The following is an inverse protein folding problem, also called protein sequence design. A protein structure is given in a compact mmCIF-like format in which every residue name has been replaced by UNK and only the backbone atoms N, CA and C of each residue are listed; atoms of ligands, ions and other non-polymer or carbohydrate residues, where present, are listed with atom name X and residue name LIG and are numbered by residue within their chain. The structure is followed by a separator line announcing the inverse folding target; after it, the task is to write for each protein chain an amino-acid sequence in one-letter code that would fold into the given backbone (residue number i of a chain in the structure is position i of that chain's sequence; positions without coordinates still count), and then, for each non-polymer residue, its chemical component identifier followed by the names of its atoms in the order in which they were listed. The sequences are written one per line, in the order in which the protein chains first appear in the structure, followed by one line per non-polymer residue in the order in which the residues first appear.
data_IF_338519900448
#
_entry.id   IF_338519900448
#
_cell.length_a   1.000
_cell.length_b   1.000
_cell.length_c   1.000
_cell.angle_alpha   90.00
_cell.angle_beta   90.00
_cell.angle_gamma   90.00
#
_symmetry.space_group_name_H-M   'P 1'
#
loop_
_entity.id
_entity.type
_entity.pdbx_description
1 polymer ?
#
# COMPACT_ATOMS: atom_id res chain seq x y z
N UNK A 1 4.65 -1.14 0.23
CA UNK A 1 4.83 -2.17 1.26
C UNK A 1 4.67 -1.98 2.67
N UNK A 2 4.77 -0.18 3.24
CA UNK A 2 4.22 -0.23 4.59
C UNK A 2 3.17 -0.46 5.15
N UNK A 3 2.00 -0.61 4.43
CA UNK A 3 0.61 -1.14 5.02
C UNK A 3 0.36 -2.75 4.49
N UNK A 4 1.22 -3.76 3.62
CA UNK A 4 0.89 -4.93 2.95
C UNK A 4 1.11 -5.76 4.45
N UNK A 5 -0.05 -6.29 4.97
CA UNK A 5 -0.04 -6.94 6.21
C UNK A 5 1.30 -7.87 6.70
N UNK A 6 1.92 -8.69 7.33
CA UNK A 6 2.58 -9.56 7.21
C UNK A 6 2.48 -10.83 7.10
N UNK A 7 1.14 -11.02 6.95
CA UNK A 7 0.30 -12.46 6.70
C UNK A 7 0.53 -12.51 4.89
N UNK A 8 0.84 -11.19 3.87
CA UNK A 8 0.58 -11.47 2.30
C UNK A 8 2.49 -11.66 2.44
N UNK A 9 2.88 -11.79 3.31
CA UNK A 9 5.01 -11.88 3.18
C UNK A 9 4.99 -13.20 3.54
N UNK A 10 3.70 -14.11 3.93
CA UNK A 10 4.01 -15.37 4.26
C UNK A 10 3.99 -16.66 2.68
N UNK A 11 2.69 -15.59 1.45
CA UNK A 11 2.75 -16.05 0.03
C UNK A 11 4.23 -15.61 -0.76
N UNK A 12 3.76 -16.41 -1.75
CA UNK A 12 5.38 -16.19 -3.21
C UNK A 12 4.58 -15.24 -3.64
N UNK A 13 5.33 -14.37 -5.07
CA UNK A 13 4.80 -13.07 -5.40
C UNK A 13 3.54 -13.53 -6.04
N UNK A 14 3.04 -14.24 -6.70
CA UNK A 14 1.58 -14.61 -6.89
C UNK A 14 0.30 -14.31 -6.04
N UNK A 15 0.76 -14.80 -5.28
CA UNK A 15 -0.36 -14.58 -3.73
C UNK A 15 0.13 -12.95 -3.00
N UNK A 16 0.90 -12.59 -3.25
CA UNK A 16 1.36 -10.88 -2.88
C UNK A 16 0.23 -9.99 -3.73
N UNK A 17 0.54 -10.68 -5.43
CA UNK A 17 -0.21 -10.03 -6.35
C UNK A 17 -1.73 -9.83 -6.72
N UNK A 18 -2.15 -11.05 -6.16
CA UNK A 18 -3.32 -11.29 -5.67
C UNK A 18 -4.21 -10.73 -4.78
N UNK A 19 -3.43 -10.56 -3.54
CA UNK A 19 -3.98 -10.19 -2.03
C UNK A 19 -4.30 -8.85 -2.67
N UNK A 20 -3.27 -8.15 -3.05
CA UNK A 20 -2.82 -6.52 -3.26
C UNK A 20 -3.99 -6.11 -4.58
N UNK A 21 -4.06 -6.95 -5.65
CA UNK A 21 -4.23 -6.40 -6.85
C UNK A 21 -5.85 -6.60 -7.20
N UNK A 22 -6.74 -8.25 -5.95
CA UNK A 22 -8.10 -8.18 -6.20
C UNK A 22 -8.51 -7.12 -5.15
N UNK A 23 -8.34 -6.69 -4.87
CA UNK A 23 -9.11 -5.66 -3.72
C UNK A 23 -9.48 -3.98 -4.41
N UNK A 24 -7.78 -3.87 -5.14
CA UNK A 24 -8.01 -2.32 -5.65
C UNK A 24 -9.00 -2.74 -7.36
N UNK A 25 -8.66 -3.78 -7.64
CA UNK A 25 -9.44 -4.37 -8.49
C UNK A 25 -11.44 -4.03 -8.86
N UNK A 26 -11.75 -5.16 -7.53
CA UNK A 26 -12.71 -4.86 -7.52
C UNK A 26 -13.37 -3.54 -7.08
N UNK A 27 -13.10 -2.59 -6.23
CA UNK A 27 -13.01 -1.00 -6.02
C UNK A 27 -13.19 -0.09 -7.20
N UNK A 28 -12.11 -0.27 -8.62
CA UNK A 28 -12.16 0.44 -9.37
C UNK A 28 -13.02 -0.55 -10.47
N UNK A 29 -13.63 -1.46 -10.84
CA UNK A 29 -14.40 -2.24 -11.73
C UNK A 29 -15.78 -1.82 -10.60
N UNK A 30 -16.11 -1.61 -9.64
CA UNK A 30 -17.51 -1.26 -9.04
C UNK A 30 -17.40 0.09 -9.49
N UNK A 31 -16.35 0.59 -9.22
CA UNK A 31 -16.91 2.55 -10.13
C UNK A 31 -16.62 2.56 -11.10
N UNK A 32 -15.97 2.44 -12.39
CA UNK A 32 -15.97 1.89 -13.95
C UNK A 32 -17.73 1.27 -14.34
N UNK A 33 -18.10 0.08 -13.25
CA UNK A 33 -19.18 0.00 -13.63
C UNK A 33 -20.54 1.28 -13.23
N UNK A 34 -20.21 2.24 -12.02
CA UNK A 34 -21.26 2.99 -11.50
C UNK A 34 -21.01 4.07 -12.61
N UNK A 35 -19.86 4.57 -13.19
CA UNK A 35 -20.30 5.95 -13.93
C UNK A 35 -20.67 5.59 -15.50
N UNK A 36 -20.32 3.97 -15.99
CA UNK A 36 -20.54 3.65 -17.02
C UNK A 36 -21.69 2.48 -17.84
N UNK A 37 -22.27 2.35 -16.48
CA UNK A 37 -23.43 1.01 -16.46
C UNK A 37 -23.05 -0.04 -16.98
N UNK A 38 -21.89 -0.06 -18.00
CA UNK A 38 -21.35 -1.24 -18.73
C UNK A 38 -20.50 -2.40 -18.01
N UNK A 39 -20.84 -3.43 -17.65
CA UNK A 39 -20.39 -4.46 -17.29
C UNK A 39 -18.86 -4.93 -17.47
N UNK A 40 -18.67 -4.39 -19.27
CA UNK A 40 -17.59 -4.93 -20.23
C UNK A 40 -16.58 -3.84 -19.18
N UNK A 41 -16.73 -2.35 -19.14
CA UNK A 41 -15.49 -1.92 -18.88
C UNK A 41 -14.91 -1.61 -17.63
N UNK A 42 -16.24 -2.29 -16.71
CA UNK A 42 -15.81 -2.88 -15.50
C UNK A 42 -14.92 -3.96 -15.14
N UNK A 43 -15.04 -4.60 -16.30
CA UNK A 43 -14.14 -5.92 -16.15
C UNK A 43 -12.89 -6.02 -16.83
N UNK A 44 -12.48 -5.01 -17.79
CA UNK A 44 -11.26 -4.63 -18.58
C UNK A 44 -10.78 -3.66 -17.23
N UNK A 45 -11.24 -2.78 -16.40
CA UNK A 45 -10.98 -2.36 -15.45
C UNK A 45 -10.35 -3.01 -14.23
N UNK A 46 -10.99 -4.06 -14.21
CA UNK A 46 -10.51 -4.91 -13.17
C UNK A 46 -9.25 -6.00 -13.36
N UNK A 47 -9.16 -6.75 -14.67
CA UNK A 47 -8.18 -7.32 -14.84
C UNK A 47 -7.23 -6.66 -15.13
N UNK A 48 -7.25 -5.16 -16.21
CA UNK A 48 -6.02 -4.53 -16.40
C UNK A 48 -5.33 -3.81 -15.03
N UNK A 49 -6.16 -2.95 -14.44
CA UNK A 49 -5.55 -2.34 -13.05
C UNK A 49 -5.54 -3.21 -12.25
N UNK A 50 -6.34 -4.20 -12.20
CA UNK A 50 -5.92 -4.95 -10.68
C UNK A 50 -5.12 -5.80 -10.79
N UNK A 51 -4.26 -6.26 -12.39
CA UNK A 51 -2.90 -7.60 -12.44
C UNK A 51 -2.16 -6.42 -12.23
N UNK A 52 -2.16 -5.67 -13.16
CA UNK A 52 -0.94 -4.74 -13.38
C UNK A 52 -0.15 -4.18 -12.00
N UNK A 53 -1.58 -3.35 -11.32
CA UNK A 53 -0.73 -3.28 -9.51
C UNK A 53 -0.46 -4.76 -8.87
N UNK A 54 -1.11 -5.60 -9.02
CA UNK A 54 -0.56 -6.66 -8.21
C UNK A 54 0.94 -6.60 -8.68
N UNK A 55 1.12 -7.04 -9.56
CA UNK A 55 2.24 -7.14 -10.45
C UNK A 55 3.33 -6.25 -9.92
N UNK A 56 3.03 -5.02 -10.29
CA UNK A 56 3.94 -4.04 -10.16
C UNK A 56 4.14 -3.71 -8.47
N UNK A 57 3.26 -4.10 -7.74
CA UNK A 57 3.41 -4.01 -6.27
C UNK A 57 4.11 -5.26 -5.45
N UNK A 58 4.07 -6.32 -5.76
CA UNK A 58 4.73 -7.93 -5.80
C UNK A 58 6.08 -7.23 -6.18
N UNK A 59 6.94 -6.83 -7.27
CA UNK A 59 8.06 -7.03 -7.91
C UNK A 59 8.58 -5.34 -7.09
N UNK A 60 7.94 -4.37 -6.62
CA UNK A 60 8.43 -3.06 -5.05
C UNK A 60 8.95 -3.97 -4.40
N UNK A 61 7.62 -4.91 -4.03
CA UNK A 61 8.06 -5.67 -2.35
C UNK A 61 9.34 -6.34 -2.39
N UNK A 62 10.03 -7.66 -3.62
CA UNK A 62 10.62 -8.09 -3.77
C UNK A 62 12.33 -7.32 -4.02
N UNK A 63 12.23 -6.16 -4.87
CA UNK A 63 13.39 -5.21 -4.90
C UNK A 63 13.43 -4.06 -3.78
N UNK A 64 12.67 -3.89 -2.69
CA UNK A 64 13.10 -3.00 -1.93
C UNK A 64 13.19 -3.89 -0.09
N UNK A 65 13.08 -5.02 -0.35
CA UNK A 65 13.57 -5.98 1.25
C UNK A 65 14.17 -7.24 0.39
N UNK A 66 15.39 -7.53 -0.82
CA UNK A 66 16.46 -8.78 -0.89
C UNK A 66 16.38 -9.88 0.01
N UNK A 67 16.83 -9.27 1.05
CA UNK A 67 16.79 -10.14 2.53
C UNK A 67 15.93 -10.71 2.29
N UNK A 68 14.77 -11.11 2.37
CA UNK A 68 13.64 -11.30 2.22
C UNK A 68 13.52 -13.27 1.91
N UNK A 69 14.59 -12.95 0.63
CA UNK A 69 14.70 -14.30 -0.10
C UNK A 69 15.19 -15.71 0.37
N UNK A 70 15.91 -15.15 1.58
CA UNK A 70 16.96 -16.17 2.16
C UNK A 70 16.06 -16.67 3.59
N UNK A 71 14.94 -15.83 3.72
CA UNK A 71 14.20 -16.13 5.12
C UNK A 71 13.25 -17.33 4.41
N UNK A 72 13.19 -18.19 5.35
CA UNK A 72 11.70 -18.90 5.23
C UNK A 72 10.50 -18.58 5.38
N UNK A 73 9.09 -17.78 4.82
CA UNK A 73 7.95 -18.07 4.69
C UNK A 73 7.19 -17.57 6.38
N UNK A 74 7.94 -18.55 7.36
CA UNK A 74 7.52 -18.26 8.98
C UNK A 74 8.10 -17.46 9.70
N UNK A 75 9.52 -17.05 9.18
CA UNK A 75 10.79 -16.26 9.60
C UNK A 75 10.39 -14.30 8.93
N UNK A 76 9.78 -14.86 7.51
CA UNK A 76 9.45 -13.58 7.11
C UNK A 76 8.44 -12.71 7.55
N UNK A 77 7.68 -13.83 8.12
CA UNK A 77 6.01 -13.26 8.84
C UNK A 77 6.84 -12.52 10.52
N UNK A 78 7.65 -13.35 10.29
CA UNK A 78 7.89 -12.71 12.08
C UNK A 78 8.46 -11.69 12.52
N UNK A 79 9.60 -11.42 11.44
CA UNK A 79 10.30 -10.32 10.93
C UNK A 79 9.78 -9.15 10.71
N UNK A 80 8.82 -9.29 9.93
CA UNK A 80 7.64 -8.32 9.07
C UNK A 80 6.62 -7.65 10.84
N UNK A 81 6.40 -8.84 11.40
CA UNK A 81 5.21 -8.55 12.46
C UNK A 81 6.44 -8.04 13.60
N UNK A 82 7.26 -8.31 14.12
CA UNK A 82 8.18 -8.23 15.05
C UNK A 82 8.23 -6.46 15.20
N UNK A 83 8.58 -5.75 13.78
CA UNK A 83 9.25 -4.80 13.24
C UNK A 83 7.54 -3.55 12.66
N UNK A 84 6.88 -3.92 12.56
CA UNK A 84 5.49 -3.27 12.57
C UNK A 84 4.70 -3.35 14.23
N UNK A 85 4.87 -3.95 14.85
CA UNK A 85 4.40 -3.91 16.09
C UNK A 85 5.38 -3.09 17.15
N UNK A 86 6.49 -3.09 16.65
CA UNK A 86 7.84 -2.47 17.70
C UNK A 86 7.90 -3.73 18.78
N UNK A 87 7.99 -4.57 18.48
CA UNK A 87 8.59 -6.03 19.61
C UNK A 87 10.20 -6.05 18.85
N UNK A 88 10.45 -6.73 20.52
CA UNK A 88 11.92 -6.99 20.20
C UNK A 88 11.69 -8.61 19.34
N UNK A 89 13.25 -8.82 18.53
CA UNK A 89 12.96 -9.91 18.19
C UNK A 89 14.64 -10.73 18.72
N UNK A 90 13.62 -12.15 18.90
CA UNK A 90 14.31 -13.10 20.53
C UNK A 90 15.15 -13.79 19.63
N UNK A 91 15.47 -13.60 18.16
CA UNK A 91 16.73 -14.45 17.44
C UNK A 91 17.34 -13.74 16.82
N UNK A 92 18.42 -13.61 17.35
CA UNK A 92 19.42 -12.85 16.83
C UNK A 92 20.29 -12.56 15.47
N UNK A 93 19.69 -14.31 14.83
CA UNK A 93 20.12 -14.60 13.50
C UNK A 93 18.94 -13.57 12.69
N UNK A 94 18.25 -13.41 12.85
CA UNK A 94 16.92 -12.40 12.25
C UNK A 94 17.16 -11.22 12.09
N UNK A 95 18.27 -10.43 13.62
CA UNK A 95 18.34 -8.87 13.34
C UNK A 95 19.06 -8.28 11.89
N UNK A 96 19.86 -8.74 11.27
CA UNK A 96 20.41 -8.41 10.02
C UNK A 96 19.13 -8.19 9.25
N UNK A 97 18.35 -9.22 8.78
CA UNK A 97 17.05 -8.97 8.21
C UNK A 97 16.15 -8.04 8.58
N UNK A 98 15.97 -8.21 10.18
CA UNK A 98 14.77 -6.93 9.87
C UNK A 98 15.44 -5.37 10.10
N UNK A 99 16.93 -5.31 10.47
CA UNK A 99 17.74 -4.13 9.94
C UNK A 99 17.07 -3.91 8.63
N UNK A 100 17.66 -4.28 7.23
CA UNK A 100 17.40 -4.65 6.17
C UNK A 100 15.74 -4.21 6.01
N UNK A 101 14.76 -4.93 6.63
CA UNK A 101 13.28 -3.77 6.10
C UNK A 101 12.91 -3.03 7.08
N UNK A 102 14.15 -2.54 7.93
CA UNK A 102 13.62 -0.91 8.47
C UNK A 102 14.17 -0.04 7.31
N UNK A 103 15.16 -0.35 6.45
CA UNK A 103 15.63 0.34 5.89
C UNK A 103 14.73 0.54 4.76
N UNK A 104 14.25 -0.45 4.01
CA UNK A 104 13.62 -0.60 3.14
C UNK A 104 12.00 0.63 3.43
N UNK A 105 11.71 0.55 4.98
CA UNK A 105 10.51 1.33 5.58
C UNK A 105 10.94 2.36 4.89
N UNK A 106 12.30 3.00 5.30
CA UNK A 106 12.68 4.29 5.84
C UNK A 106 12.32 4.81 4.31
N UNK A 107 13.19 3.87 2.68
CA UNK A 107 13.24 4.21 1.73
C UNK A 107 11.46 4.36 1.14
N UNK A 108 10.81 3.70 1.05
CA UNK A 108 9.87 3.25 0.78
C UNK A 108 8.75 5.04 1.43
N UNK A 109 9.10 4.99 2.83
CA UNK A 109 8.44 6.88 3.09
C UNK A 109 8.94 7.69 2.19
N UNK A 110 10.17 7.83 1.71
CA UNK A 110 10.73 8.74 1.20
C UNK A 110 9.83 8.91 -0.31
N UNK A 111 9.83 7.50 -0.67
CA UNK A 111 9.19 7.82 -2.10
C UNK A 111 7.78 7.95 -1.98
N UNK A 112 6.79 7.35 -0.84
CA UNK A 112 5.40 7.66 -0.69
C UNK A 112 5.32 9.44 -0.41
N UNK A 113 6.33 9.84 0.41
CA UNK A 113 6.32 11.35 0.11
C UNK A 113 6.42 11.76 -1.24
N UNK A 114 7.16 11.87 -1.80
CA UNK A 114 6.96 12.06 -3.14
C UNK A 114 5.70 11.93 -3.90
N UNK A 115 5.13 10.65 -4.15
CA UNK A 115 3.77 9.98 -4.86
C UNK A 115 2.82 11.33 -3.94
N UNK A 116 2.61 11.52 -2.86
CA UNK A 116 1.74 12.52 -2.59
C UNK A 116 1.66 13.42 -2.31
N UNK A 117 3.04 14.03 -2.60
CA UNK A 117 2.44 15.12 -3.96
C UNK A 117 1.92 15.71 -5.03
N UNK A 118 2.10 13.91 -5.34
CA UNK A 118 1.35 13.89 -6.83
C UNK A 118 -0.42 14.18 -6.54
N UNK A 119 -0.66 13.19 -5.10
CA UNK A 119 -1.57 13.46 -5.09
C UNK A 119 -2.92 13.90 -4.72
N UNK A 120 -1.86 15.23 -3.79
CA UNK A 120 -2.55 16.91 -3.89
C UNK A 120 -3.24 17.24 -5.27
N UNK A 121 -2.22 17.31 -6.46
CA UNK A 121 -2.85 18.34 -7.81
C UNK A 121 -3.86 17.01 -8.21
N UNK A 122 -3.58 15.63 -7.93
CA UNK A 122 -4.90 14.72 -8.58
C UNK A 122 -6.22 14.82 -8.15
N UNK A 123 -6.06 15.11 -6.55
CA UNK A 123 -7.15 15.37 -5.61
C UNK A 123 -7.53 17.02 -5.88
N UNK A 124 -7.15 17.76 -6.35
CA UNK A 124 -8.07 19.11 -6.95
C UNK A 124 -8.42 19.07 -8.22
N UNK A 125 -7.78 17.88 -9.10
CA UNK A 125 -8.26 17.71 -10.50
C UNK A 125 -9.19 17.37 -9.90
N UNK A 126 -9.70 15.93 -9.64
CA UNK A 126 -10.65 15.23 -9.02
C UNK A 126 -12.25 16.48 -8.42
N UNK A 127 -11.68 17.25 -7.17
CA UNK A 127 -12.76 18.07 -6.79
C UNK A 127 -13.18 19.22 -7.56
N UNK A 128 -12.24 19.63 -8.48
CA UNK A 128 -12.82 20.52 -9.40
C UNK A 128 -14.13 19.69 -10.75
N UNK A 129 -13.26 18.31 -11.13
CA UNK A 129 -14.60 17.83 -11.83
C UNK A 129 -16.14 17.23 -10.70
N UNK A 130 -15.60 17.09 -9.94
CA UNK A 130 -16.65 16.84 -8.97
C UNK A 130 -17.57 18.46 -8.79
N UNK A 131 -16.86 18.96 -8.67
CA UNK A 131 -17.91 20.46 -8.29
C UNK A 131 -18.53 20.70 -9.87
N UNK A 132 -17.91 20.54 -11.12
CA UNK A 132 -18.20 20.66 -12.35
C UNK A 132 -20.03 19.51 -12.50
N UNK A 133 -19.70 18.53 -12.29
CA UNK A 133 -20.46 17.67 -12.12
C UNK A 133 -21.54 17.85 -12.03
N UNK A 134 -21.73 18.52 -10.38
CA UNK A 134 -22.44 18.55 -9.79
C UNK A 134 -23.29 19.96 -10.71
N UNK A 135 -23.21 20.71 -11.48
CA UNK A 135 -23.46 21.54 -12.21
C UNK A 135 -24.37 21.27 -13.75
N UNK A 136 -23.72 20.17 -14.37
CA UNK A 136 -23.40 19.80 -15.76
C UNK A 136 -24.01 18.32 -15.96
N UNK A 137 -23.84 17.47 -14.72
CA UNK A 137 -24.11 15.73 -14.93
C UNK A 137 -25.37 15.78 -14.60
N UNK A 138 -25.25 14.46 -14.35
CA UNK A 138 -26.79 13.82 -14.05
C UNK A 138 -26.65 13.57 -12.15
N UNK A 139 -27.20 13.63 -11.34
CA UNK A 139 -27.37 12.92 -10.19
C UNK A 139 -26.16 11.80 -9.52
N UNK A 140 -26.49 11.24 -10.65
CA UNK A 140 -25.43 9.42 -10.34
C UNK A 140 -24.08 9.81 -10.36
N UNK A 141 -23.46 10.67 -11.66
CA UNK A 141 -22.21 11.16 -11.68
C UNK A 141 -21.65 11.92 -10.55
N UNK A 142 -21.95 13.17 -10.09
CA UNK A 142 -21.98 14.22 -9.05
C UNK A 142 -21.75 13.31 -7.85
N UNK A 143 -22.59 12.23 -7.57
CA UNK A 143 -22.80 11.64 -6.11
C UNK A 143 -21.19 10.68 -6.44
N UNK A 144 -20.90 10.05 -7.40
CA UNK A 144 -19.85 9.58 -7.90
C UNK A 144 -18.80 10.24 -7.65
N UNK A 145 -18.49 11.12 -8.65
CA UNK A 145 -17.56 12.19 -8.28
C UNK A 145 -16.87 12.77 -6.89
N UNK A 146 -18.22 13.54 -5.54
CA UNK A 146 -17.94 13.62 -4.28
C UNK A 146 -17.60 12.38 -3.32
N UNK A 147 -17.81 10.56 -3.97
CA UNK A 147 -17.35 9.49 -3.26
C UNK A 147 -16.03 9.80 -3.77
N UNK A 148 -15.08 9.88 -4.91
CA UNK A 148 -13.94 9.83 -5.29
C UNK A 148 -13.33 11.35 -4.11
N UNK A 149 -13.99 12.45 -4.41
CA UNK A 149 -13.07 13.34 -3.43
C UNK A 149 -12.95 12.95 -1.82
N UNK A 150 -14.00 12.15 -1.36
CA UNK A 150 -14.01 11.62 -0.37
C UNK A 150 -13.05 10.81 -0.27
N UNK A 151 -12.67 9.55 -0.82
CA UNK A 151 -11.96 8.85 -1.08
C UNK A 151 -10.39 9.13 -1.18
N UNK A 152 -9.95 10.39 -1.99
CA UNK A 152 -8.89 11.26 -2.11
C UNK A 152 -8.35 12.03 -0.45
N UNK A 153 -9.66 12.35 0.00
CA UNK A 153 -9.65 12.92 1.69
C UNK A 153 -8.60 11.94 2.39
N UNK A 154 -9.63 10.97 2.60
CA UNK A 154 -9.38 9.93 3.47
C UNK A 154 -7.76 9.61 3.28
N UNK A 155 -7.63 9.28 1.83
CA UNK A 155 -5.95 8.67 1.87
C UNK A 155 -5.12 9.75 1.95
N UNK A 156 -4.99 11.09 1.54
CA UNK A 156 -4.65 12.39 2.10
C UNK A 156 -4.57 12.19 3.56
N UNK A 157 -5.15 12.13 3.78
CA UNK A 157 -4.83 12.32 6.06
C UNK A 157 -4.80 11.16 6.61
N UNK A 158 -4.63 10.27 6.09
CA UNK A 158 -5.01 8.98 7.18
C UNK A 158 -3.86 8.37 6.47
N UNK A 159 -3.14 7.97 5.58
CA UNK A 159 -1.72 7.86 4.96
C UNK A 159 -0.69 8.39 5.63
N UNK A 160 -0.27 9.10 5.64
CA UNK A 160 0.77 9.87 6.97
C UNK A 160 0.50 10.07 8.02
N UNK A 161 -0.08 9.40 9.14
CA UNK A 161 -0.57 9.63 10.43
C UNK A 161 -0.08 7.16 10.53
N UNK A 162 -0.72 7.31 9.59
CA UNK A 162 -0.22 5.33 9.68
C UNK A 162 0.84 5.26 9.60
N UNK A 163 1.61 5.70 8.33
CA UNK A 163 3.01 5.87 8.20
C UNK A 163 3.66 5.87 9.22
N UNK A 164 3.66 7.37 9.99
CA UNK A 164 4.48 7.35 11.14
C UNK A 164 4.24 6.76 12.72
N UNK A 165 3.18 6.06 12.56
CA UNK A 165 2.75 4.74 13.21
C UNK A 165 3.93 4.00 13.64
N UNK A 166 3.70 3.50 12.39
CA UNK A 166 4.46 2.33 11.57
C UNK A 166 6.13 2.41 11.69
N UNK A 167 6.47 3.75 11.17
CA UNK A 167 8.20 4.09 11.66
C UNK A 167 8.70 4.60 13.33
N UNK A 168 7.55 4.73 13.91
CA UNK A 168 8.06 4.81 15.20
C UNK A 168 8.07 3.83 15.74
N UNK A 169 7.64 2.51 15.81
CA UNK A 169 7.66 1.05 16.14
C UNK A 169 8.64 0.55 15.00
N UNK A 170 8.89 0.56 14.22
CA UNK A 170 10.10 -0.23 13.20
C UNK A 170 11.55 0.48 13.71
N UNK A 171 11.55 1.78 14.40
CA UNK A 171 12.78 2.23 14.85
C UNK A 171 12.75 1.71 16.04
N UNK A 172 12.13 1.16 17.07
CA UNK A 172 12.06 0.94 18.69
C UNK A 172 12.39 -0.18 17.92
N UNK A 173 12.39 -1.42 17.38
CA UNK A 173 12.45 -2.68 16.84
C UNK A 173 14.23 -2.62 16.48
N UNK A 174 14.65 -1.68 15.51
CA UNK A 174 16.06 -1.22 15.18
C UNK A 174 16.95 -0.51 16.34
N UNK A 175 16.66 0.02 17.23
CA UNK A 175 17.12 0.35 18.21
C UNK A 175 16.90 -1.22 19.26
N UNK A 176 16.69 -1.91 19.28
CA UNK A 176 16.69 -3.14 20.03
C UNK A 176 17.28 -4.27 19.23
N UNK A 177 17.78 -4.30 18.44
CA UNK A 177 18.40 -4.93 17.40
C UNK A 177 20.16 -4.43 16.83
N UNK A 178 20.28 -3.40 17.38
CA UNK A 178 21.14 -3.05 17.19
C UNK A 178 22.05 -3.11 18.29
N UNK A 179 21.82 -3.86 19.49
CA UNK A 179 22.05 -4.24 20.85
C UNK A 179 22.86 -5.83 20.63
N UNK A 180 22.47 -5.91 19.56
CA UNK A 180 22.84 -7.53 19.11
C UNK A 180 24.42 -7.55 18.38
N UNK A 181 24.02 -6.63 17.41
CA UNK A 181 24.91 -6.43 16.67
C UNK A 181 26.48 -5.39 16.65
N UNK A 182 26.25 -4.91 18.02
CA UNK A 182 27.26 -3.86 18.50
C UNK A 182 28.24 -4.85 19.65
#
# INVERSE_FOLDING_TARGET
MLLIPAWVWRGGPVYRAVCVGVPVGIFLAALVFAESGVLLGALVAFVVIGVFNGIVVSRRMSKAWPAADELNPAERVAVCAAVRRGRQIDDPRLAPAALAYVGALRTAREQSRRVQWVFWPCAAVVLVLAVFDTYTATTRLAVVSWLFVVFFAVEIFWWPRIQDRLLANAERTAQSASRWTG
#
